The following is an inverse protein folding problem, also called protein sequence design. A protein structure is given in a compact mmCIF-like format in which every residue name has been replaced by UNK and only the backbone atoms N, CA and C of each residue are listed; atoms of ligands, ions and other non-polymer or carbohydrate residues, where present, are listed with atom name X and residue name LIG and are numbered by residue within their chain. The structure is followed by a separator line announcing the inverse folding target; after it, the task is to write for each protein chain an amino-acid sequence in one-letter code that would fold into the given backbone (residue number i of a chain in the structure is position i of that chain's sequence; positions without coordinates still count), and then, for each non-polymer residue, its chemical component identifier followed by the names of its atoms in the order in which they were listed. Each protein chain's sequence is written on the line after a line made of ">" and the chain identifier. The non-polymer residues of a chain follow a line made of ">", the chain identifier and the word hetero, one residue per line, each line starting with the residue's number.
data_IF_029770967206
#
_entry.id   IF_029770967206
#
_cell.length_a   1.000
_cell.length_b   1.000
_cell.length_c   1.000
_cell.angle_alpha   90.00
_cell.angle_beta   90.00
_cell.angle_gamma   90.00
#
_symmetry.space_group_name_H-M   'P 1'
#
loop_
_entity.id
_entity.type
_entity.pdbx_description
1 polymer ?
#
# COMPACT_ATOMS: atom_id res chain seq x y z
N UNK A 1 31.20 10.04 -3.18
CA UNK A 1 29.95 9.65 -2.92
C UNK A 1 28.97 9.70 -4.58
N UNK A 2 28.63 8.63 -4.98
CA UNK A 2 27.63 8.43 -6.02
C UNK A 2 26.46 9.36 -5.93
N UNK A 3 25.59 9.64 -7.54
CA UNK A 3 24.76 10.80 -6.84
C UNK A 3 23.48 10.12 -6.02
N UNK A 4 23.01 8.83 -5.79
CA UNK A 4 22.22 7.88 -4.82
C UNK A 4 22.20 8.42 -3.42
N UNK A 5 23.78 7.81 -2.84
CA UNK A 5 24.40 8.51 -2.03
C UNK A 5 24.03 9.65 -1.75
N UNK A 6 24.53 10.73 -2.36
CA UNK A 6 24.03 12.24 -2.15
C UNK A 6 22.65 12.30 -1.75
N UNK A 7 21.58 11.82 -3.12
CA UNK A 7 20.03 11.51 -2.36
C UNK A 7 19.49 11.01 -1.18
N UNK A 8 20.18 9.90 -0.69
CA UNK A 8 19.97 9.34 0.61
C UNK A 8 20.23 10.31 1.81
N UNK A 9 21.92 11.29 1.63
CA UNK A 9 22.25 11.96 2.26
C UNK A 9 20.85 13.50 2.41
N UNK A 10 21.00 14.17 1.68
CA UNK A 10 19.94 14.70 1.12
C UNK A 10 18.74 14.85 2.51
N UNK A 11 18.16 13.47 1.54
CA UNK A 11 16.54 13.64 2.14
C UNK A 11 16.84 12.90 3.85
N UNK A 12 17.43 12.25 4.03
CA UNK A 12 17.59 11.31 5.14
C UNK A 12 18.03 13.09 6.38
N UNK A 13 18.84 14.03 5.81
CA UNK A 13 18.96 14.93 6.52
C UNK A 13 18.19 16.41 6.77
N UNK A 14 17.78 16.62 5.34
CA UNK A 14 17.11 17.71 5.25
C UNK A 14 15.39 17.90 5.32
N UNK A 15 15.18 17.05 4.69
CA UNK A 15 13.45 16.26 4.45
C UNK A 15 12.70 15.88 5.71
N UNK A 16 11.45 16.35 5.84
CA UNK A 16 10.64 16.25 6.58
C UNK A 16 9.58 14.88 6.25
N UNK A 17 9.35 15.22 5.21
CA UNK A 17 8.60 14.20 4.40
C UNK A 17 9.03 13.96 2.60
N UNK A 18 9.42 12.51 2.92
CA UNK A 18 10.28 12.53 1.07
C UNK A 18 9.35 11.33 0.27
N UNK A 19 8.97 11.31 -0.90
CA UNK A 19 8.52 11.13 -1.73
C UNK A 19 8.98 10.50 -2.55
N UNK A 20 9.03 9.02 -2.76
CA UNK A 20 9.84 8.50 -4.12
C UNK A 20 9.21 7.90 -5.53
N UNK A 21 9.47 8.95 -6.55
CA UNK A 21 8.58 8.31 -7.69
C UNK A 21 9.95 7.58 -8.57
N UNK A 22 8.85 6.74 -10.16
CA UNK A 22 9.91 6.12 -10.93
C UNK A 22 9.01 4.95 -11.28
N UNK A 23 9.24 4.61 -12.47
CA UNK A 23 8.63 3.40 -13.16
C UNK A 23 9.25 2.29 -12.38
N UNK A 24 8.31 0.73 -13.10
CA UNK A 24 8.30 -0.32 -12.29
C UNK A 24 10.22 -0.57 -12.25
N UNK A 25 10.96 -1.28 -11.13
CA UNK A 25 11.91 -1.81 -10.79
C UNK A 25 12.89 -0.98 -11.32
N UNK A 26 12.74 1.19 -10.85
CA UNK A 26 13.33 1.84 -10.63
C UNK A 26 14.73 1.95 -9.60
N UNK A 27 14.55 1.12 -8.75
CA UNK A 27 15.35 0.69 -7.19
C UNK A 27 14.47 2.06 -6.32
N UNK A 28 13.12 2.21 -6.02
CA UNK A 28 12.48 3.02 -5.18
C UNK A 28 12.78 2.62 -3.87
N UNK A 29 11.86 1.80 -3.72
CA UNK A 29 12.13 0.46 -2.58
C UNK A 29 13.59 0.50 -1.77
N UNK A 30 14.86 0.16 -2.16
CA UNK A 30 15.83 0.11 -2.32
C UNK A 30 16.55 1.62 -1.83
N UNK A 31 16.10 2.60 -2.37
CA UNK A 31 16.55 3.78 -2.17
C UNK A 31 16.18 4.29 -0.83
N UNK A 32 14.62 4.27 -0.97
CA UNK A 32 13.78 4.62 0.15
C UNK A 32 14.38 3.93 1.39
N UNK A 33 14.68 2.15 1.72
CA UNK A 33 15.10 1.98 2.99
C UNK A 33 16.44 2.18 3.08
N UNK A 34 17.75 2.84 1.74
CA UNK A 34 18.66 3.42 2.30
C UNK A 34 18.93 4.46 2.87
N UNK A 35 17.70 5.00 2.94
CA UNK A 35 17.15 6.53 3.75
C UNK A 35 16.76 6.48 4.47
N UNK A 36 16.28 5.82 4.96
CA UNK A 36 15.44 4.83 6.32
C UNK A 36 16.63 4.52 7.25
N UNK A 37 17.77 3.83 6.88
CA UNK A 37 18.82 3.28 7.52
C UNK A 37 19.73 4.46 8.11
N UNK A 38 20.10 5.20 6.66
CA UNK A 38 20.69 6.35 7.12
C UNK A 38 20.25 7.39 8.03
N UNK A 39 19.03 7.82 7.80
CA UNK A 39 18.33 8.84 8.61
C UNK A 39 17.91 8.14 10.33
N UNK A 40 18.06 6.90 10.89
CA UNK A 40 18.20 5.94 11.78
C UNK A 40 19.83 6.22 12.30
N UNK A 41 20.53 5.64 11.17
CA UNK A 41 21.89 5.85 11.73
C UNK A 41 22.33 7.20 12.33
N UNK A 42 22.10 8.67 11.69
CA UNK A 42 22.32 9.49 11.96
C UNK A 42 20.99 10.36 13.57
N UNK A 43 20.14 9.57 14.03
CA UNK A 43 19.59 9.83 15.08
C UNK A 43 18.48 10.23 14.80
N UNK A 44 17.70 10.19 13.56
CA UNK A 44 16.10 10.82 13.50
C UNK A 44 15.28 9.78 13.93
N UNK A 45 13.85 10.05 14.44
CA UNK A 45 12.81 8.95 14.39
C UNK A 45 12.01 9.04 12.68
N UNK A 46 12.15 7.65 12.52
CA UNK A 46 11.43 7.74 10.68
C UNK A 46 10.44 6.71 10.85
N UNK A 47 9.34 7.35 10.00
CA UNK A 47 8.13 6.30 9.76
C UNK A 47 8.22 6.04 8.16
N UNK A 48 8.02 4.95 8.14
CA UNK A 48 8.19 4.22 6.52
C UNK A 48 6.65 4.14 6.30
N UNK A 49 5.76 4.75 4.82
CA UNK A 49 4.92 4.60 4.43
C UNK A 49 5.50 3.55 2.97
N UNK A 50 4.71 2.32 2.81
CA UNK A 50 4.83 1.87 1.07
C UNK A 50 3.20 2.20 0.50
N UNK A 51 3.33 2.77 -0.07
CA UNK A 51 2.05 3.25 -0.66
C UNK A 51 1.55 2.68 -2.46
N UNK A 52 2.66 1.76 -2.00
CA UNK A 52 2.26 0.49 -3.48
C UNK A 52 1.29 -0.38 -3.11
N UNK A 53 0.52 -0.83 -3.90
CA UNK A 53 -0.92 -1.38 -3.63
C UNK A 53 -0.71 -2.94 -3.97
N UNK A 54 -0.08 -3.13 -4.58
CA UNK A 54 0.51 -3.92 -5.99
C UNK A 54 1.62 -5.18 -5.51
N UNK A 55 2.85 -3.97 -5.32
CA UNK A 55 3.84 -4.87 -5.07
C UNK A 55 4.45 -4.41 -3.54
N UNK A 56 4.49 -4.87 -2.59
CA UNK A 56 4.79 -4.96 -1.46
C UNK A 56 6.07 -5.12 -0.66
N UNK A 57 6.72 -3.90 0.27
CA UNK A 57 7.68 -3.55 1.33
C UNK A 57 6.98 -3.90 2.44
N UNK A 58 5.70 -3.29 2.88
CA UNK A 58 5.17 -3.06 4.23
C UNK A 58 3.59 -3.75 3.96
N UNK A 59 3.05 -4.49 5.09
CA UNK A 59 2.16 -5.29 4.85
C UNK A 59 1.70 -5.62 3.66
N UNK A 60 0.62 -6.64 3.50
CA UNK A 60 -0.20 -7.29 2.62
C UNK A 60 -0.78 -6.61 1.41
N UNK A 61 -0.82 -7.07 0.17
CA UNK A 61 -1.45 -6.24 -1.35
C UNK A 61 -2.78 -6.14 -0.79
N UNK A 62 -3.42 -4.83 -1.61
CA UNK A 62 -4.28 -4.14 -1.38
C UNK A 62 -4.07 -3.19 -0.28
N UNK A 63 -3.60 -3.26 0.21
CA UNK A 63 -3.15 -2.16 1.52
C UNK A 63 -2.02 -1.21 0.93
N UNK A 64 -1.99 0.03 2.14
CA UNK A 64 -1.15 0.98 2.20
C UNK A 64 -0.52 1.01 3.26
N UNK A 65 0.91 0.64 3.77
CA UNK A 65 1.16 -0.03 4.94
C UNK A 65 2.40 0.93 5.21
N UNK A 66 2.07 1.28 6.65
CA UNK A 66 2.89 2.34 8.15
C UNK A 66 3.84 1.60 8.96
N UNK A 67 5.30 1.15 8.67
CA UNK A 67 5.86 0.75 9.69
C UNK A 67 6.75 2.20 10.59
N UNK A 68 7.46 2.04 11.42
CA UNK A 68 8.36 2.83 12.38
C UNK A 68 9.51 2.14 12.21
N UNK A 69 10.70 2.80 11.50
CA UNK A 69 11.88 2.01 11.73
C UNK A 69 12.70 2.38 13.13
N UNK A 70 12.99 1.93 13.92
CA UNK A 70 13.38 2.26 14.93
C UNK A 70 14.98 1.59 15.86
N UNK A 71 15.28 0.25 14.96
CA UNK A 71 16.11 -0.15 14.74
C UNK A 71 16.81 -0.76 13.38
N UNK A 72 17.81 -1.09 12.99
CA UNK A 72 18.39 -1.69 11.88
C UNK A 72 17.69 -3.13 11.48
N UNK A 73 16.91 -4.08 12.08
CA UNK A 73 16.18 -5.21 12.08
C UNK A 73 15.14 -4.71 11.53
N UNK A 74 14.47 -3.09 11.70
CA UNK A 74 13.24 -3.35 11.61
C UNK A 74 13.14 -3.37 9.78
N UNK A 75 14.29 -3.04 9.27
CA UNK A 75 14.69 -2.78 7.71
C UNK A 75 14.31 -4.08 7.11
N UNK A 76 14.96 -5.16 7.73
CA UNK A 76 15.05 -6.59 7.05
C UNK A 76 13.57 -6.85 6.33
N UNK A 77 12.90 -7.83 5.06
CA UNK A 77 12.49 -8.05 4.56
C UNK A 77 11.06 -8.30 5.50
N UNK A 78 11.96 -9.42 6.46
CA UNK A 78 10.59 -10.11 7.19
C UNK A 78 9.76 -9.31 8.37
N UNK A 79 10.38 -8.20 9.13
CA UNK A 79 10.00 -7.35 10.03
C UNK A 79 9.57 -5.99 9.22
N UNK A 80 9.95 -5.54 7.43
CA UNK A 80 9.25 -5.16 7.10
C UNK A 80 7.57 -5.01 7.22
N UNK A 81 7.43 -6.23 6.33
CA UNK A 81 6.48 -6.85 5.97
C UNK A 81 5.56 -6.97 7.47
N UNK A 82 5.87 -6.37 8.82
CA UNK A 82 4.43 -6.48 9.14
C UNK A 82 4.62 -5.13 9.83
N UNK A 83 3.64 -4.63 9.26
CA UNK A 83 2.75 -2.63 9.68
C UNK A 83 2.36 -2.52 10.57
N UNK A 84 2.96 -1.82 11.46
CA UNK A 84 2.55 -0.68 12.86
C UNK A 84 1.08 -0.30 12.81
N UNK A 85 0.00 -0.06 11.01
CA UNK A 85 -0.76 0.28 11.15
C UNK A 85 -1.26 0.16 9.63
N UNK A 86 -2.46 0.03 9.05
CA UNK A 86 -2.79 -0.55 7.57
C UNK A 86 -3.99 0.38 7.26
N UNK A 87 -4.15 0.86 5.92
CA UNK A 87 -5.36 1.39 5.12
C UNK A 87 -5.24 0.12 4.30
N UNK A 88 -6.62 -0.40 4.31
CA UNK A 88 -6.47 -1.18 3.45
C UNK A 88 -7.32 -0.05 2.11
N UNK A 89 -6.72 -0.45 0.84
CA UNK A 89 -7.21 0.01 -0.15
C UNK A 89 -8.61 -1.17 -1.08
N UNK A 90 -8.35 -2.24 -0.93
CA UNK A 90 -9.30 -3.29 -1.29
C UNK A 90 -8.96 -3.59 -2.85
N UNK A 91 -7.62 -2.61 -3.66
CA UNK A 91 -7.56 -3.12 -4.79
C UNK A 91 -5.92 -3.22 -4.89
N UNK A 92 -5.66 -4.36 -6.10
CA UNK A 92 -4.21 -4.20 -6.75
C UNK A 92 -3.71 -3.17 -7.78
N UNK A 93 -5.13 -2.34 -8.37
CA UNK A 93 -5.16 -1.41 -9.25
C UNK A 93 -5.53 -0.07 -8.55
N UNK A 94 -4.23 0.82 -7.97
CA UNK A 94 -4.33 2.35 -7.46
C UNK A 94 -5.58 3.39 -7.63
N UNK A 95 -5.44 3.62 -9.44
CA UNK A 95 -6.54 4.42 -10.31
C UNK A 95 -7.72 3.99 -9.86
N UNK A 96 -8.45 2.56 -9.80
CA UNK A 96 -9.69 2.51 -9.47
C UNK A 96 -10.57 2.90 -8.22
N UNK A 97 -9.53 2.84 -7.11
CA UNK A 97 -9.69 2.86 -5.81
C UNK A 97 -9.16 4.27 -4.80
N UNK A 98 -9.08 5.26 -6.05
CA UNK A 98 -8.41 6.81 -5.13
C UNK A 98 -8.99 7.53 -4.22
N UNK A 99 -9.94 7.32 -3.98
CA UNK A 99 -10.90 7.42 -2.89
C UNK A 99 -10.27 6.87 -1.44
N UNK A 100 -10.42 5.69 -1.38
CA UNK A 100 -10.32 4.97 -0.26
C UNK A 100 -8.51 5.02 -0.27
N UNK A 101 -7.50 5.12 -1.16
CA UNK A 101 -6.27 5.21 -1.22
C UNK A 101 -5.71 6.08 -0.42
N UNK A 102 -6.53 7.28 -1.22
CA UNK A 102 -6.06 9.06 -0.61
C UNK A 102 -6.46 8.99 0.83
N UNK A 103 -7.72 8.64 1.38
CA UNK A 103 -7.92 8.47 2.52
C UNK A 103 -7.41 7.38 3.68
N UNK A 104 -6.77 6.68 3.02
CA UNK A 104 -5.99 5.77 4.27
C UNK A 104 -4.21 6.58 4.01
N UNK A 105 -3.74 6.86 2.94
CA UNK A 105 -2.52 7.65 3.18
C UNK A 105 -2.59 8.93 3.74
N UNK A 106 -3.63 9.36 3.52
CA UNK A 106 -3.65 10.82 5.14
C UNK A 106 -3.87 10.31 6.32
N UNK A 107 -4.38 9.53 6.57
CA UNK A 107 -4.53 8.98 7.93
C UNK A 107 -3.12 7.97 8.77
N UNK A 108 -2.17 7.37 8.08
CA UNK A 108 -1.21 7.07 7.88
C UNK A 108 -0.10 8.27 8.24
N UNK A 109 -0.15 8.99 7.22
CA UNK A 109 0.36 10.13 7.63
C UNK A 109 0.46 10.78 8.62
N UNK A 110 -0.70 11.30 8.56
CA UNK A 110 -1.16 11.88 10.57
C UNK A 110 -0.65 11.01 11.42
N UNK A 111 -0.89 9.90 11.63
CA UNK A 111 -0.65 9.32 12.33
C UNK A 111 1.00 9.29 12.68
N UNK A 112 1.79 8.52 11.40
CA UNK A 112 3.53 9.08 11.81
C UNK A 112 3.66 10.23 12.30
N UNK A 113 3.16 11.38 11.82
CA UNK A 113 3.81 12.85 12.68
C UNK A 113 3.10 12.69 14.39
N UNK A 114 2.02 12.47 14.55
CA UNK A 114 1.37 12.02 15.51
C UNK A 114 2.01 11.25 16.67
N UNK A 115 2.98 10.12 16.12
CA UNK A 115 3.68 9.30 16.78
C UNK A 115 5.17 9.98 16.55
N UNK A 116 5.15 10.92 16.28
CA UNK A 116 6.63 11.66 16.31
C UNK A 116 7.79 11.49 15.40
N UNK A 117 7.19 11.03 14.55
CA UNK A 117 7.92 10.58 13.28
C UNK A 117 8.66 11.96 12.93
N UNK A 118 9.90 12.23 12.82
CA UNK A 118 10.80 13.74 12.45
C UNK A 118 10.88 13.61 10.86
N UNK A 119 11.08 12.49 10.36
CA UNK A 119 11.39 11.65 8.83
C UNK A 119 10.22 10.35 8.54
N UNK A 120 9.44 10.97 7.30
CA UNK A 120 8.30 10.42 6.49
C UNK A 120 9.20 9.83 5.31
N UNK A 121 9.19 8.87 4.73
CA UNK A 121 9.79 8.11 3.86
C UNK A 121 8.31 7.55 3.16
N UNK A 122 8.23 7.87 2.03
CA UNK A 122 6.64 7.49 1.02
C UNK A 122 7.69 6.93 -0.13
N UNK A 123 8.03 5.77 -0.36
CA UNK A 123 7.73 4.85 -1.42
C UNK A 123 6.24 3.98 -1.90
N UNK A 124 6.41 4.45 -3.25
CA UNK A 124 5.44 4.15 -4.21
C UNK A 124 5.21 3.29 -5.24
N UNK A 125 4.01 2.84 -5.76
CA UNK A 125 4.03 1.95 -6.82
C UNK A 125 5.26 2.88 -8.32
N UNK A 126 4.96 1.15 -9.40
CA UNK A 126 5.53 2.05 -10.56
C UNK A 126 4.84 2.34 -11.43
N UNK A 127 3.69 3.04 -11.64
CA UNK A 127 2.70 3.19 -12.12
C UNK A 127 3.21 5.17 -12.26
N UNK A 128 3.53 5.49 -13.56
CA UNK A 128 4.18 6.75 -14.04
C UNK A 128 3.75 7.08 -15.37
N UNK A 129 2.99 5.68 -16.22
CA UNK A 129 2.68 6.15 -17.85
C UNK A 129 0.89 6.34 -17.67
N UNK A 130 0.59 7.43 -18.79
CA UNK A 130 -0.50 7.88 -19.00
C UNK A 130 -0.87 8.94 -17.85
N UNK A 131 -2.25 9.17 -18.12
CA UNK A 131 -3.14 10.10 -17.30
C UNK A 131 -3.20 9.34 -16.05
N UNK A 132 -3.81 8.12 -16.17
CA UNK A 132 -3.63 7.49 -14.73
C UNK A 132 -2.56 7.05 -13.90
N UNK A 133 -1.24 7.08 -14.27
CA UNK A 133 -0.20 7.47 -13.45
C UNK A 133 -0.26 8.73 -12.88
N UNK A 134 -0.27 9.75 -13.53
CA UNK A 134 -0.18 11.22 -13.18
C UNK A 134 -1.47 11.56 -11.99
N UNK A 135 -2.27 10.88 -12.57
CA UNK A 135 -3.97 11.32 -11.51
C UNK A 135 -3.45 10.28 -10.26
N UNK A 136 -2.55 8.90 -10.38
CA UNK A 136 -2.23 8.55 -8.85
C UNK A 136 -0.88 9.29 -7.80
N UNK A 137 -0.41 10.06 -8.87
CA UNK A 137 1.02 10.62 -8.28
C UNK A 137 0.54 11.89 -8.37
N UNK A 138 -0.40 12.43 -8.46
CA UNK A 138 -1.31 14.00 -8.14
C UNK A 138 -1.68 13.55 -6.84
N UNK A 139 -2.08 12.91 -6.64
CA UNK A 139 -3.02 12.81 -5.61
C UNK A 139 -2.11 12.23 -4.18
N UNK A 140 -1.43 11.39 -4.68
CA UNK A 140 0.01 11.15 -3.35
C UNK A 140 0.29 12.53 -3.16
N UNK A 141 1.09 13.07 -3.84
CA UNK A 141 1.55 14.33 -3.55
C UNK A 141 0.49 15.32 -2.74
N UNK A 142 -0.64 15.44 -3.33
CA UNK A 142 -1.24 16.24 -2.71
C UNK A 142 -1.71 15.50 -1.19
N UNK A 143 -2.01 14.46 -0.93
CA UNK A 143 -2.04 14.19 0.46
C UNK A 143 -0.87 13.76 1.07
N UNK A 144 -0.11 13.52 0.90
CA UNK A 144 1.00 13.46 1.69
C UNK A 144 1.97 14.67 2.09
N UNK A 145 1.93 15.15 1.54
CA UNK A 145 2.31 16.86 1.46
C UNK A 145 4.16 16.48 1.78
N UNK A 146 4.93 15.91 1.01
CA UNK A 146 6.04 15.83 0.97
C UNK A 146 6.76 17.08 0.42
N UNK A 147 7.86 17.42 1.41
CA UNK A 147 8.73 18.73 1.30
C UNK A 147 10.28 18.40 0.18
N UNK A 148 10.18 17.16 -0.23
CA UNK A 148 11.08 16.11 -1.23
C UNK A 148 10.47 15.41 -1.58
N UNK A 149 10.79 15.29 -3.40
CA UNK A 149 10.28 14.61 -3.97
C UNK A 149 11.60 13.80 -4.93
N UNK A 150 12.13 12.44 -4.42
CA UNK A 150 12.92 11.94 -5.56
C UNK A 150 12.62 11.13 -6.78
N UNK A 151 12.90 11.38 -7.88
CA UNK A 151 12.59 10.75 -9.03
C UNK A 151 13.60 9.93 -9.12
N UNK A 152 13.00 8.32 -9.65
CA UNK A 152 14.27 7.62 -10.65
C UNK A 152 13.73 7.08 -11.89
N UNK A 153 14.16 7.61 -12.89
CA UNK A 153 13.94 7.65 -13.86
C UNK A 153 15.12 7.21 -15.25
N UNK A 154 14.16 6.44 -16.64
CA UNK A 154 14.69 5.87 -17.61
C UNK A 154 14.64 7.14 -18.36
N UNK A 155 15.56 8.28 -18.94
CA UNK A 155 15.39 9.13 -19.60
C UNK A 155 14.51 10.16 -18.99
N UNK A 156 12.86 10.37 -20.00
CA UNK A 156 11.81 11.43 -19.53
C UNK A 156 10.80 11.14 -18.84
N UNK A 157 10.53 9.98 -18.45
CA UNK A 157 9.29 9.31 -18.55
C UNK A 157 8.72 9.83 -17.13
N UNK A 158 9.64 10.66 -16.31
CA UNK A 158 9.02 11.18 -15.11
C UNK A 158 8.26 12.29 -15.25
N UNK A 159 8.91 13.09 -16.49
CA UNK A 159 8.60 14.59 -16.85
C UNK A 159 7.20 15.18 -16.86
N UNK A 160 6.10 14.47 -16.83
CA UNK A 160 4.87 15.06 -17.00
C UNK A 160 4.56 14.87 -15.43
N UNK A 161 4.90 14.14 -14.77
CA UNK A 161 4.55 13.97 -13.42
C UNK A 161 5.49 15.21 -12.76
N UNK A 162 6.43 15.51 -12.74
CA UNK A 162 7.50 15.81 -12.01
C UNK A 162 6.71 17.62 -12.70
N UNK A 163 7.16 17.91 -13.68
CA UNK A 163 5.97 19.36 -13.86
C UNK A 163 4.78 19.79 -13.64
N UNK A 164 3.88 18.54 -13.13
CA UNK A 164 2.54 18.53 -12.87
C UNK A 164 2.61 19.17 -11.30
N UNK A 165 4.08 18.12 -10.68
CA UNK A 165 4.34 18.41 -9.19
C UNK A 165 4.64 19.85 -8.50
N UNK A 166 5.91 20.54 -9.24
CA UNK A 166 6.46 21.61 -9.39
C UNK A 166 5.24 22.79 -9.98
N UNK A 167 4.62 22.87 -10.51
CA UNK A 167 3.48 23.82 -11.52
C UNK A 167 2.31 23.70 -9.78
N UNK A 168 1.84 22.54 -9.42
CA UNK A 168 0.87 22.63 -8.98
C UNK A 168 1.01 22.76 -7.04
N UNK A 169 2.01 22.48 -6.51
CA UNK A 169 2.68 22.18 -4.98
C UNK A 169 4.20 22.78 -5.00
N UNK A 170 4.88 23.48 -5.81
CA UNK A 170 6.00 24.31 -5.71
C UNK A 170 6.86 23.14 -4.98
N UNK A 171 6.89 21.97 -5.04
CA UNK A 171 8.05 20.82 -4.01
C UNK A 171 9.60 20.82 -4.61
N UNK A 172 10.18 21.03 -3.67
CA UNK A 172 11.57 20.38 -4.29
C UNK A 172 11.46 19.39 -5.19
N UNK A 173 12.02 18.61 -6.30
CA UNK A 173 11.65 17.41 -7.19
C UNK A 173 13.01 17.31 -7.61
N UNK A 174 13.79 16.10 -7.42
CA UNK A 174 15.30 15.84 -7.96
C UNK A 174 15.31 14.76 -8.32
N UNK A 175 16.01 14.59 -9.72
CA UNK A 175 15.54 13.26 -10.65
C UNK A 175 17.75 12.15 -10.50
N UNK A 176 17.61 11.41 -10.66
CA UNK A 176 18.91 10.60 -10.73
C UNK A 176 18.21 9.33 -11.80
N UNK A 177 19.00 8.75 -12.55
CA UNK A 177 18.86 7.96 -13.59
C UNK A 177 18.92 6.62 -12.63
N UNK A 178 18.41 5.52 -13.14
CA UNK A 178 17.92 4.01 -12.32
C UNK A 178 19.87 3.36 -11.84
N UNK A 179 19.94 3.25 -11.03
CA UNK A 179 21.26 2.73 -10.64
C UNK A 179 21.33 1.04 -11.61
N UNK A 180 22.55 1.07 -12.37
CA UNK A 180 22.83 0.45 -13.40
C UNK A 180 22.71 -1.41 -12.51
N UNK A 181 22.89 -1.55 -11.30
CA UNK A 181 22.60 -3.19 -10.67
C UNK A 181 20.80 -3.24 -10.34
N UNK A 182 20.44 -2.16 -11.25
CA UNK A 182 18.75 -2.72 -10.55
C UNK A 182 18.11 -3.77 -11.69
N UNK A 183 18.06 -4.95 -11.53
CA UNK A 183 17.21 -6.11 -12.72
C UNK A 183 15.99 -5.68 -12.49
N UNK A 184 15.20 -5.79 -13.97
CA UNK A 184 13.81 -5.49 -13.98
C UNK A 184 13.38 -7.12 -13.94
N UNK A 185 12.11 -6.81 -13.10
CA UNK A 185 11.50 -8.30 -13.01
C UNK A 185 10.59 -8.42 -14.06
N UNK A 186 10.30 -10.03 -14.41
CA UNK A 186 8.89 -9.91 -15.23
C UNK A 186 7.82 -10.26 -14.52
N UNK A 187 6.44 -10.05 -15.72
CA UNK A 187 5.12 -9.71 -14.88
C UNK A 187 5.13 -11.15 -13.99
N UNK A 188 5.45 -12.31 -14.50
CA UNK A 188 5.27 -13.33 -13.87
C UNK A 188 5.90 -13.24 -12.46
N UNK A 189 7.67 -13.11 -12.07
CA UNK A 189 7.77 -12.79 -10.93
C UNK A 189 7.28 -11.64 -9.81
N UNK A 190 6.64 -10.45 -10.36
CA UNK A 190 5.70 -9.50 -9.90
C UNK A 190 4.50 -10.58 -9.92
N UNK A 191 4.03 -11.31 -9.79
CA UNK A 191 2.58 -11.85 -9.66
C UNK A 191 2.99 -12.56 -8.69
N UNK A 192 3.90 -13.38 -9.17
CA UNK A 192 4.58 -14.35 -7.64
C UNK A 192 4.99 -13.33 -6.38
N UNK A 193 5.36 -12.69 -6.59
CA UNK A 193 6.03 -11.75 -5.46
C UNK A 193 4.60 -11.53 -4.59
N UNK A 194 3.87 -10.61 -5.39
CA UNK A 194 2.40 -10.45 -4.81
C UNK A 194 1.86 -11.49 -4.19
N UNK A 195 1.66 -12.90 -4.63
CA UNK A 195 1.20 -13.84 -4.29
C UNK A 195 1.73 -14.62 -2.70
N UNK A 196 3.35 -14.35 -2.89
CA UNK A 196 4.26 -15.10 -1.95
C UNK A 196 3.91 -14.00 -0.58
N UNK A 197 3.66 -12.40 -1.12
CA UNK A 197 3.71 -11.61 0.35
C UNK A 197 1.80 -11.40 0.83
N UNK A 198 1.32 -12.50 -0.30
CA UNK A 198 -0.33 -12.32 0.31
C UNK A 198 -0.50 -13.47 1.27
N UNK A 199 0.16 -14.59 0.80
CA UNK A 199 0.38 -15.70 1.63
C UNK A 199 1.14 -15.41 3.23
N UNK A 200 2.06 -14.97 3.00
CA UNK A 200 3.10 -14.08 4.03
C UNK A 200 2.29 -13.86 4.98
N UNK A 201 1.16 -13.33 4.68
CA UNK A 201 -0.15 -12.49 6.09
C UNK A 201 -0.75 -13.18 6.29
N UNK A 202 -1.65 -14.17 5.38
CA UNK A 202 -2.69 -15.20 6.07
C UNK A 202 -1.94 -16.45 6.71
N UNK A 203 -0.63 -16.79 6.29
CA UNK A 203 0.06 -17.65 7.18
C UNK A 203 0.18 -17.38 8.57
N UNK A 204 0.63 -15.99 8.51
CA UNK A 204 1.43 -15.62 9.52
C UNK A 204 0.98 -15.86 11.12
N UNK A 205 -0.52 -16.30 11.00
CA UNK A 205 -1.13 -17.12 12.18
C UNK A 205 -2.46 -17.84 12.28
N UNK A 206 -2.65 -18.72 12.58
CA UNK A 206 -3.67 -19.54 12.49
C UNK A 206 -5.20 -18.74 12.56
N UNK A 207 -5.61 -19.07 11.19
CA UNK A 207 -6.91 -18.54 10.26
C UNK A 207 -8.10 -18.76 11.68
N UNK A 208 -8.58 -17.33 12.23
CA UNK A 208 -10.10 -16.83 12.95
C UNK A 208 -11.05 -17.16 12.20
N UNK A 209 -12.49 -17.77 12.69
CA UNK A 209 -13.26 -18.15 11.93
C UNK A 209 -14.49 -17.34 12.54
N UNK A 210 -14.97 -16.60 12.07
CA UNK A 210 -15.93 -15.18 12.54
C UNK A 210 -17.11 -15.63 11.28
N UNK A 211 -18.38 -15.92 12.34
CA UNK A 211 -20.02 -15.77 11.98
C UNK A 211 -19.84 -14.05 11.29
N UNK A 212 -20.08 -14.10 9.84
CA UNK A 212 -20.70 -12.51 9.26
C UNK A 212 -21.94 -12.66 9.12
N UNK A 213 -22.30 -11.53 9.47
CA UNK A 213 -23.89 -10.52 9.44
C UNK A 213 -23.82 -9.28 8.14
N UNK A 214 -24.70 -9.92 7.49
CA UNK A 214 -25.01 -8.79 6.14
C UNK A 214 -25.02 -7.30 6.59
N UNK A 215 -25.31 -7.45 7.72
CA UNK A 215 -25.11 -5.71 7.96
C UNK A 215 -24.07 -4.85 8.76
N UNK A 216 -22.66 -5.77 8.33
CA UNK A 216 -21.65 -5.05 8.90
C UNK A 216 -20.84 -4.75 7.49
N UNK A 217 -21.52 -5.28 6.49
CA UNK A 217 -20.52 -4.45 5.32
C UNK A 217 -20.78 -2.81 5.52
N UNK A 218 -19.23 -2.34 4.42
CA UNK A 218 -19.74 -1.30 3.37
C UNK A 218 -18.86 -1.57 2.32
N UNK A 219 -19.62 -1.31 1.07
CA UNK A 219 -21.34 -0.74 1.06
C UNK A 219 -21.95 -2.12 1.44
N UNK A 220 -22.66 -1.39 2.12
CA UNK A 220 -24.61 -2.23 2.62
C UNK A 220 -24.83 -3.00 1.81
N UNK A 221 -25.06 -4.19 1.86
CA UNK A 221 -25.75 -4.73 0.72
C UNK A 221 -26.65 -5.23 0.33
N UNK A 222 -27.36 -4.87 -0.63
CA UNK A 222 -28.70 -4.92 -1.15
C UNK A 222 -29.73 -6.36 -0.67
N UNK A 223 -31.10 -5.88 -0.17
CA UNK A 223 -32.01 -6.80 0.01
C UNK A 223 -31.73 -8.05 -0.53
N UNK A 224 -32.20 -9.33 0.00
CA UNK A 224 -31.68 -10.15 -1.14
C UNK A 224 -30.26 -10.79 -2.06
N UNK A 225 -29.65 -9.90 -1.19
CA UNK A 225 -28.48 -10.34 -2.28
C UNK A 225 -27.66 -11.77 -2.03
N UNK A 226 -27.21 -12.02 -3.05
CA UNK A 226 -26.47 -13.71 -3.20
C UNK A 226 -25.68 -13.65 -2.49
N UNK A 227 -24.97 -14.34 -1.29
CA UNK A 227 -24.24 -14.17 -0.70
C UNK A 227 -22.96 -15.10 -0.93
N UNK A 228 -23.21 -16.28 -2.33
CA UNK A 228 -22.29 -17.17 -2.67
C UNK A 228 -21.31 -16.54 -3.88
N UNK A 229 -22.04 -14.99 -4.28
CA UNK A 229 -20.79 -13.91 -5.12
C UNK A 229 -20.01 -13.54 -4.51
N UNK A 230 -19.60 -13.20 -2.94
CA UNK A 230 -18.76 -12.89 -1.85
C UNK A 230 -17.64 -13.62 -1.88
N UNK A 231 -17.90 -14.79 -2.11
CA UNK A 231 -17.39 -15.65 -1.63
C UNK A 231 -15.83 -15.55 -2.22
N UNK A 232 -14.58 -16.04 -1.30
CA UNK A 232 -12.97 -15.58 -1.74
C UNK A 232 -12.86 -14.33 -1.52
N UNK A 233 -13.61 -13.14 -1.45
CA UNK A 233 -14.06 -11.81 -1.58
C UNK A 233 -12.81 -11.22 -0.18
N UNK A 234 -11.73 -10.79 -0.84
CA UNK A 234 -10.97 -9.93 0.34
C UNK A 234 -11.56 -8.48 0.62
N UNK A 235 -11.69 -8.57 2.29
CA UNK A 235 -12.13 -7.33 2.83
C UNK A 235 -11.20 -7.14 4.04
N UNK A 236 -11.79 -5.89 3.89
CA UNK A 236 -10.74 -5.05 5.10
C UNK A 236 -11.43 -5.02 6.35
N UNK A 237 -10.87 -5.60 7.85
CA UNK A 237 -11.34 -5.65 9.04
C UNK A 237 -11.08 -4.44 10.04
N UNK A 238 -12.53 -3.57 9.61
CA UNK A 238 -12.34 -2.40 10.51
C UNK A 238 -11.96 -2.46 12.22
N UNK A 239 -11.57 -1.03 12.22
CA UNK A 239 -11.34 -1.09 14.00
C UNK A 239 -11.98 0.27 14.74
N UNK A 240 -13.18 0.04 13.80
CA UNK A 240 -14.64 1.38 14.40
C UNK A 240 -14.27 2.77 14.57
N UNK A 241 -12.89 3.39 14.16
CA UNK A 241 -12.45 4.13 14.38
C UNK A 241 -12.11 5.18 13.05
N UNK A 242 -12.49 4.59 11.82
CA UNK A 242 -11.87 4.79 10.53
C UNK A 242 -10.06 4.11 9.75
N UNK A 243 -10.32 3.16 10.81
CA UNK A 243 -8.53 2.48 10.86
C UNK A 243 -9.06 1.00 10.11
N UNK A 244 -8.05 0.48 10.18
CA UNK A 244 -8.16 -1.25 9.99
C UNK A 244 -7.24 -2.16 10.79
N UNK A 245 -7.31 -3.37 10.99
CA UNK A 245 -6.88 -4.28 12.10
C UNK A 245 -5.96 -5.21 11.45
N UNK A 246 -6.80 -5.42 9.58
CA UNK A 246 -5.95 -6.25 9.30
C UNK A 246 -7.26 -6.25 7.60
N UNK A 247 -7.02 -7.39 7.16
CA UNK A 247 -7.25 -8.49 5.94
C UNK A 247 -7.79 -9.47 6.39
N UNK A 248 -9.19 -9.80 5.95
CA UNK A 248 -9.42 -11.57 5.87
C UNK A 248 -10.49 -11.95 4.32
N UNK A 249 -10.73 -13.12 4.10
CA UNK A 249 -11.19 -13.30 3.18
C UNK A 249 -12.50 -14.38 3.45
N UNK A 250 -13.62 -13.60 2.69
CA UNK A 250 -15.13 -14.25 2.62
C UNK A 250 -14.99 -15.61 2.53
N UNK A 251 -15.76 -16.87 3.41
CA UNK A 251 -16.11 -18.05 2.73
C UNK A 251 -17.59 -17.93 2.77
N UNK A 252 -18.20 -19.04 1.92
CA UNK A 252 -19.59 -19.23 1.86
C UNK A 252 -20.04 -20.23 2.43
N UNK A 253 -20.94 -20.33 3.04
CA UNK A 253 -20.99 -21.53 3.52
C UNK A 253 -22.33 -22.30 3.32
N UNK A 254 -22.38 -23.57 2.47
CA UNK A 254 -23.08 -24.31 1.57
C UNK A 254 -24.53 -24.36 2.23
N UNK A 255 -24.04 -25.41 3.90
CA UNK A 255 -25.19 -25.78 4.61
C UNK A 255 -26.00 -24.56 5.41
N UNK A 256 -25.59 -23.28 5.61
CA UNK A 256 -26.83 -22.41 6.00
C UNK A 256 -26.95 -21.13 5.36
N UNK A 257 -26.17 -21.38 4.05
CA UNK A 257 -26.51 -20.15 3.26
C UNK A 257 -25.44 -18.91 3.89
N UNK A 258 -25.17 -18.97 4.72
CA UNK A 258 -24.29 -18.03 5.69
C UNK A 258 -22.46 -17.46 4.93
N UNK A 259 -21.91 -16.57 5.70
CA UNK A 259 -20.55 -15.99 5.48
C UNK A 259 -20.04 -16.22 6.53
N UNK A 260 -18.87 -16.79 6.18
CA UNK A 260 -17.54 -16.81 7.30
C UNK A 260 -16.49 -15.99 6.79
N UNK A 261 -15.86 -14.85 7.53
CA UNK A 261 -14.79 -14.66 7.83
C UNK A 261 -13.52 -15.34 8.43
N UNK A 262 -12.53 -15.81 7.29
CA UNK A 262 -11.13 -15.92 7.42
C UNK A 262 -10.56 -14.75 7.81
N UNK A 263 -9.25 -15.10 8.96
CA UNK A 263 -8.57 -13.92 9.04
C UNK A 263 -6.97 -14.63 9.85
N UNK A 264 -6.25 -13.82 10.23
CA UNK A 264 -4.94 -14.17 10.93
C UNK A 264 -5.10 -13.19 11.82
N UNK A 265 -5.96 -12.13 11.54
CA UNK A 265 -6.40 -11.26 12.74
C UNK A 265 -7.04 -11.87 13.50
N UNK A 266 -7.09 -11.89 15.29
CA UNK A 266 -7.27 -12.28 16.89
C UNK A 266 -8.13 -11.88 17.03
N UNK A 267 -8.53 -10.87 16.87
CA UNK A 267 -10.06 -9.54 17.74
C UNK A 267 -10.86 -9.88 16.25
N UNK A 268 -11.96 -10.05 16.50
CA UNK A 268 -13.08 -9.72 15.62
C UNK A 268 -13.44 -7.96 15.05
N UNK A 269 -13.53 -8.44 13.68
CA UNK A 269 -13.72 -6.77 13.69
C UNK A 269 -15.03 -6.02 13.70
N UNK A 270 -14.83 -4.60 13.77
CA UNK A 270 -16.44 -3.57 14.30
C UNK A 270 -17.09 -3.30 12.79
N UNK A 271 -16.65 -3.82 11.78
CA UNK A 271 -17.27 -3.58 10.00
C UNK A 271 -16.36 -4.30 9.40
N UNK A 272 -17.18 -4.71 8.01
CA UNK A 272 -16.09 -5.06 7.25
C UNK A 272 -16.08 -3.90 5.58
N UNK A 273 -15.18 -3.90 5.14
CA UNK A 273 -14.67 -3.32 3.71
C UNK A 273 -14.87 -4.17 2.83
N UNK A 274 -15.85 -3.87 1.95
CA UNK A 274 -15.43 -4.79 0.69
C UNK A 274 -13.99 -4.15 -0.28
N UNK A 275 -13.59 -5.76 -0.77
CA UNK A 275 -12.34 -4.84 -1.94
C UNK A 275 -12.98 -5.34 -3.11
N UNK A 276 -11.83 -5.02 -4.36
CA UNK A 276 -12.55 -5.74 -5.70
C UNK A 276 -11.51 -6.57 -6.00
N UNK A 277 -11.10 -7.65 -4.62
CA UNK A 277 -9.87 -8.57 -5.25
C UNK A 277 -10.78 -9.91 -4.45
N UNK A 278 -10.82 -10.76 -5.45
CA UNK A 278 -10.74 -12.22 -5.09
C UNK A 278 -9.92 -12.74 -5.03
N UNK A 279 -9.58 -14.06 -3.95
CA UNK A 279 -8.18 -14.54 -3.40
C UNK A 279 -8.75 -16.13 -4.30
N UNK A 280 -7.59 -16.70 -4.56
CA UNK A 280 -7.84 -18.16 -5.05
C UNK A 280 -6.92 -19.13 -3.90
N UNK A 281 -7.03 -20.65 -3.97
CA UNK A 281 -5.88 -21.44 -3.54
C UNK A 281 -4.41 -21.07 -3.01
N UNK A 282 -3.98 -20.53 -3.87
CA UNK A 282 -2.53 -20.22 -3.83
C UNK A 282 -2.40 -18.84 -3.66
N UNK A 283 -3.67 -18.02 -2.78
CA UNK A 283 -3.06 -16.68 -2.99
C UNK A 283 -3.20 -15.82 -4.23
N UNK A 284 -3.39 -16.07 -5.06
CA UNK A 284 -3.37 -15.71 -6.63
C UNK A 284 -4.72 -14.44 -6.72
N UNK A 285 -4.82 -13.54 -6.99
CA UNK A 285 -5.51 -11.86 -6.50
C UNK A 285 -5.62 -11.82 -8.34
N UNK A 286 -7.37 -12.07 -8.22
CA UNK A 286 -8.42 -11.80 -9.45
C UNK A 286 -8.89 -11.06 -9.55
N UNK A 287 -8.69 -9.72 -9.79
CA UNK A 287 -9.92 -8.50 -10.10
C UNK A 287 -11.07 -8.63 -10.07
N UNK A 288 -12.02 -8.28 -9.12
CA UNK A 288 -13.67 -8.15 -9.53
C UNK A 288 -14.43 -6.77 -9.68
N UNK A 289 -15.36 -6.80 -10.73
CA UNK A 289 -15.58 -5.57 -10.51
C UNK A 289 -16.73 -5.23 -9.86
N UNK A 290 -17.26 -4.54 -8.91
CA UNK A 290 -18.13 -4.30 -7.64
C UNK A 290 -19.06 -3.81 -8.51
N UNK A 291 -19.07 -3.10 -9.37
CA UNK A 291 -20.64 -2.80 -9.76
C UNK A 291 -21.18 -3.95 -10.73
N UNK A 292 -20.50 -4.53 -11.49
CA UNK A 292 -21.35 -5.76 -11.75
C UNK A 292 -21.92 -6.51 -10.42
N UNK A 293 -21.10 -6.98 -9.61
CA UNK A 293 -21.31 -7.84 -8.63
C UNK A 293 -21.99 -7.29 -8.03
N UNK A 294 -22.97 -5.44 -7.52
CA UNK A 294 -23.79 -5.03 -7.13
C UNK A 294 -25.14 -4.89 -8.03
N UNK A 295 -25.06 -5.09 -9.36
CA UNK A 295 -26.08 -4.98 -10.18
C UNK A 295 -26.27 -3.14 -10.40
N UNK A 296 -25.43 -2.63 -9.99
CA UNK A 296 -25.47 -0.98 -9.96
C UNK A 296 -24.75 -0.59 -11.24
N UNK A 297 -25.69 0.06 -12.43
CA UNK A 297 -25.46 0.79 -13.43
C UNK A 297 -24.81 2.29 -13.33
#
# INVERSE_FOLDING_TARGET
>A
MNEHEQLVDQAARHARSVLFLGGLDAGKSTLARATAAFALRIGRRVAYIDADVAQKTVGPPATVGMKHIREPDDLIPERMSEADALGFVGSISPQDHLVPLVGALGRLRDRARNEGAELLIVDTGGEVSGIRGQLVKYYKVDVLEPDLVVGLQRGEELEPILGVVDRFFGIESVTAPVHPDVEPSSVEDRMAMREKAMGRYFESAPLQRFRVRPTVFMPTLPPMFDLQTLDRLLVGLSDGHGGFTGLGVLEHVADDGGLRLLSPVAEPPKALRLGSVRLEDTYRVKRVDLRNLFGTE
#
